data_IF_766914881821
#
_entry.id   IF_766914881821
#
_cell.length_a   1.000
_cell.length_b   1.000
_cell.length_c   1.000
_cell.angle_alpha   90.00
_cell.angle_beta   90.00
_cell.angle_gamma   90.00
#
_symmetry.space_group_name_H-M   'P 1'
#
loop_
_entity.id
_entity.type
_entity.pdbx_description
1 polymer ?
#
# COMPACT_ATOMS: atom_id res chain seq x y z
N UNK A 1 17.70 -9.72 -20.21
CA UNK A 1 16.79 -10.14 -19.35
C UNK A 1 17.18 -10.78 -17.99
N UNK A 2 17.79 -11.46 -17.83
CA UNK A 2 18.42 -11.71 -16.31
C UNK A 2 18.72 -10.61 -15.32
N UNK A 3 19.64 -9.58 -15.92
CA UNK A 3 20.33 -8.29 -15.11
C UNK A 3 19.06 -7.54 -14.62
N UNK A 4 18.11 -7.40 -15.68
CA UNK A 4 17.42 -6.63 -15.72
C UNK A 4 16.26 -7.14 -14.08
N UNK A 5 16.26 -8.07 -14.47
CA UNK A 5 15.36 -8.90 -13.47
C UNK A 5 16.23 -8.70 -11.87
N UNK A 6 17.44 -8.64 -12.07
CA UNK A 6 18.18 -8.61 -11.04
C UNK A 6 18.38 -7.88 -10.29
N UNK A 7 18.03 -6.31 -11.08
CA UNK A 7 17.49 -5.38 -10.52
C UNK A 7 16.73 -4.73 -9.94
N UNK A 8 15.39 -5.24 -10.80
CA UNK A 8 13.96 -5.27 -10.04
C UNK A 8 13.85 -6.09 -8.60
N UNK A 9 14.57 -7.01 -8.55
CA UNK A 9 14.62 -7.71 -7.12
C UNK A 9 15.41 -7.10 -6.23
N UNK A 10 16.34 -6.73 -7.03
CA UNK A 10 17.28 -5.54 -5.82
C UNK A 10 17.00 -4.21 -5.34
N UNK A 11 16.03 -3.75 -6.00
CA UNK A 11 15.00 -2.46 -6.00
C UNK A 11 14.39 -2.99 -4.79
N UNK A 12 13.16 -3.84 -5.03
CA UNK A 12 12.24 -4.30 -4.42
C UNK A 12 12.51 -4.36 -2.70
N UNK A 13 14.17 -5.35 -2.42
CA UNK A 13 14.82 -5.34 -1.30
C UNK A 13 14.51 -3.97 -0.36
N UNK A 14 14.81 -3.00 -0.79
CA UNK A 14 14.96 -1.44 -0.68
C UNK A 14 13.94 -1.17 0.30
N UNK A 15 12.87 -1.87 0.47
CA UNK A 15 11.59 -1.27 1.27
C UNK A 15 11.36 -1.83 2.03
N UNK A 16 11.96 -3.06 2.45
CA UNK A 16 12.50 -4.07 3.74
C UNK A 16 13.26 -3.03 4.93
N UNK A 17 12.47 -2.74 5.90
CA UNK A 17 13.26 -1.97 7.08
C UNK A 17 12.90 -0.78 7.66
N UNK A 18 11.73 -0.52 7.63
CA UNK A 18 11.22 0.91 8.66
C UNK A 18 10.92 0.42 10.25
N UNK A 19 11.50 0.17 11.22
CA UNK A 19 10.97 0.89 12.78
C UNK A 19 10.50 1.91 12.88
N UNK A 20 9.23 2.35 13.28
CA UNK A 20 8.94 3.67 13.75
C UNK A 20 9.55 3.93 15.03
N UNK A 21 10.86 4.80 15.04
CA UNK A 21 11.80 5.38 15.32
C UNK A 21 11.29 7.08 15.44
N UNK A 22 10.49 7.69 16.28
CA UNK A 22 10.84 9.40 16.13
C UNK A 22 11.36 10.58 17.28
N UNK A 23 11.42 11.22 16.71
CA UNK A 23 12.16 11.95 18.22
C UNK A 23 10.84 12.78 18.64
N UNK A 24 10.91 13.35 19.87
CA UNK A 24 10.06 14.30 20.60
C UNK A 24 11.04 14.99 21.14
N UNK A 25 10.34 16.27 21.47
CA UNK A 25 11.20 17.23 21.54
C UNK A 25 10.04 17.85 23.34
N UNK A 26 11.26 18.45 24.44
CA UNK A 26 11.01 18.24 25.39
C UNK A 26 9.32 18.66 25.51
N UNK A 27 8.49 18.50 26.23
CA UNK A 27 7.14 19.38 26.23
C UNK A 27 6.09 18.93 25.40
N UNK A 28 6.71 18.15 23.88
CA UNK A 28 5.74 17.81 22.90
C UNK A 28 5.07 16.86 23.23
N UNK A 29 3.71 16.81 22.54
CA UNK A 29 2.84 15.54 22.59
C UNK A 29 2.65 15.36 21.27
N UNK A 30 3.02 14.04 21.17
CA UNK A 30 2.39 12.88 19.96
C UNK A 30 1.14 11.98 19.93
N UNK A 31 0.15 12.04 19.47
CA UNK A 31 -1.35 11.48 19.82
C UNK A 31 -0.85 10.04 18.05
N UNK A 32 -0.95 9.24 18.69
CA UNK A 32 -1.53 7.93 17.68
C UNK A 32 -2.67 7.58 17.46
N UNK A 33 -3.34 7.71 16.63
CA UNK A 33 -4.81 7.29 16.04
C UNK A 33 -4.80 5.72 15.94
N UNK A 34 -5.25 4.76 16.29
CA UNK A 34 -5.65 3.39 15.55
C UNK A 34 -7.14 2.59 15.87
N UNK A 35 -7.51 2.25 15.19
CA UNK A 35 -9.43 1.65 15.27
C UNK A 35 -8.80 0.18 15.79
N UNK A 36 -9.15 -0.42 17.25
CA UNK A 36 -8.92 -1.19 17.62
C UNK A 36 -10.64 -1.85 18.02
N UNK A 37 -10.59 -2.85 17.70
CA UNK A 37 -11.87 -3.84 17.25
C UNK A 37 -12.27 -3.99 19.14
N UNK A 38 -13.44 -4.25 19.18
CA UNK A 38 -13.87 -4.23 20.72
C UNK A 38 -13.36 -6.32 21.39
N UNK A 39 -13.20 -5.44 22.64
CA UNK A 39 -12.63 -6.44 23.37
C UNK A 39 -11.50 -7.04 23.46
N UNK A 40 -10.33 -6.51 22.43
CA UNK A 40 -9.16 -6.83 22.23
C UNK A 40 -7.87 -5.86 23.41
N UNK A 41 -7.34 -6.93 23.78
CA UNK A 41 -5.94 -6.58 24.41
C UNK A 41 -4.95 -5.78 23.53
N UNK A 42 -4.47 -4.39 23.94
CA UNK A 42 -3.41 -3.85 22.99
C UNK A 42 -1.97 -4.03 24.13
N UNK A 43 -0.91 -3.69 23.68
CA UNK A 43 0.64 -3.96 24.37
C UNK A 43 0.95 -3.04 23.57
N UNK A 44 1.40 -1.94 24.79
CA UNK A 44 2.63 -1.07 23.79
C UNK A 44 3.84 -1.50 24.29
N UNK A 45 5.12 -1.59 23.67
CA UNK A 45 6.21 -1.66 24.04
C UNK A 45 6.95 -0.49 23.27
N UNK A 46 7.72 0.38 24.50
CA UNK A 46 8.04 1.40 24.09
C UNK A 46 9.02 1.76 24.37
N UNK A 47 10.44 2.27 23.90
CA UNK A 47 11.72 2.70 24.66
C UNK A 47 12.05 3.99 24.59
N UNK A 48 12.46 4.70 25.27
CA UNK A 48 12.94 6.12 25.55
C UNK A 48 14.05 6.31 25.96
N UNK A 49 15.16 6.94 25.01
CA UNK A 49 16.51 7.14 25.04
C UNK A 49 16.78 9.16 25.03
N UNK A 50 17.71 9.76 25.69
CA UNK A 50 17.68 11.15 25.76
C UNK A 50 18.78 10.93 25.22
N UNK A 51 19.25 12.05 24.28
CA UNK A 51 19.97 12.59 23.43
C UNK A 51 21.40 13.80 24.17
N UNK A 52 22.68 13.37 24.89
CA UNK A 52 23.14 14.14 25.53
C UNK A 52 24.28 15.03 24.60
N UNK A 53 24.40 15.98 24.37
CA UNK A 53 24.96 17.06 23.67
C UNK A 53 26.44 16.79 23.85
N UNK A 54 26.81 16.40 25.16
CA UNK A 54 27.57 16.60 25.91
C UNK A 54 28.89 15.36 25.15
N UNK A 55 27.89 14.25 25.47
CA UNK A 55 28.41 12.45 25.18
C UNK A 55 28.56 12.30 23.60
N UNK A 56 27.90 13.12 23.16
CA UNK A 56 27.37 13.02 21.30
C UNK A 56 26.69 11.78 21.15
N UNK A 57 25.53 11.31 22.30
CA UNK A 57 24.94 9.96 22.36
C UNK A 57 23.48 9.94 22.83
N UNK A 58 23.07 8.87 22.18
CA UNK A 58 21.63 7.87 23.41
C UNK A 58 21.96 7.48 24.80
N UNK A 59 21.30 8.04 25.61
CA UNK A 59 21.67 7.55 27.26
C UNK A 59 20.22 7.39 28.03
N UNK A 60 20.38 6.32 28.68
CA UNK A 60 19.68 5.86 29.61
C UNK A 60 19.09 6.94 31.09
N UNK A 61 18.81 7.67 31.68
CA UNK A 61 18.14 8.80 32.35
C UNK A 61 16.81 8.24 33.03
N UNK A 62 17.32 8.03 34.75
CA UNK A 62 16.55 7.22 35.23
C UNK A 62 15.15 8.50 35.93
N UNK A 63 15.24 9.83 35.75
CA UNK A 63 14.53 11.28 36.14
C UNK A 63 13.78 11.85 35.14
N UNK A 64 13.67 10.54 34.08
CA UNK A 64 13.34 11.64 32.48
C UNK A 64 12.84 10.68 31.37
N UNK A 65 11.54 10.65 31.59
CA UNK A 65 10.65 9.61 30.44
C UNK A 65 9.65 10.13 29.95
N UNK A 66 8.98 9.28 29.08
CA UNK A 66 7.87 9.66 28.23
C UNK A 66 6.78 9.26 28.96
N UNK A 67 5.61 10.32 29.60
CA UNK A 67 4.14 9.73 29.97
C UNK A 67 3.05 8.90 28.65
N UNK A 68 3.02 8.15 28.88
CA UNK A 68 1.48 7.12 27.85
C UNK A 68 0.07 7.33 28.22
N UNK A 69 -0.39 8.08 27.86
CA UNK A 69 -2.21 7.90 27.79
C UNK A 69 -2.78 7.43 26.89
N UNK A 70 -3.79 6.84 27.35
CA UNK A 70 -4.75 6.03 26.16
C UNK A 70 -6.04 6.85 26.47
N UNK A 71 -6.76 7.16 25.78
CA UNK A 71 -8.20 8.02 25.65
C UNK A 71 -8.80 7.02 24.19
N UNK A 72 -10.09 7.13 24.13
CA UNK A 72 -10.91 6.66 23.27
C UNK A 72 -11.36 7.35 22.63
N UNK A 73 -11.32 7.85 21.55
CA UNK A 73 -12.26 8.74 20.56
C UNK A 73 -12.94 8.19 19.66
N UNK A 74 -14.49 8.11 20.19
CA UNK A 74 -15.62 7.67 19.30
C UNK A 74 -16.13 8.63 18.53
N UNK A 75 -16.00 9.76 18.50
CA UNK A 75 -16.58 10.79 17.69
C UNK A 75 -16.57 11.20 16.44
N UNK A 76 -14.86 11.04 16.18
CA UNK A 76 -14.46 11.39 14.44
C UNK A 76 -14.05 10.06 14.05
N UNK A 77 -14.22 9.06 14.80
CA UNK A 77 -14.05 7.26 13.96
C UNK A 77 -15.40 6.93 12.98
N UNK A 78 -16.71 7.33 13.74
CA UNK A 78 -17.27 6.72 12.34
C UNK A 78 -17.57 7.35 10.98
N UNK A 79 -16.93 8.58 11.26
CA UNK A 79 -16.93 9.42 9.40
C UNK A 79 -15.94 8.97 8.88
N UNK A 80 -14.87 8.37 9.45
CA UNK A 80 -13.85 7.74 8.70
C UNK A 80 -14.09 6.38 8.54
N UNK A 81 -14.72 5.71 9.02
CA UNK A 81 -15.19 4.26 8.48
C UNK A 81 -16.56 4.43 7.74
N UNK A 82 -17.25 5.30 8.12
CA UNK A 82 -18.08 5.92 6.71
C UNK A 82 -17.52 5.91 5.31
N UNK A 83 -16.22 6.84 5.33
CA UNK A 83 -15.71 7.32 4.15
C UNK A 83 -15.01 5.76 3.61
N UNK A 84 -14.63 5.03 4.39
CA UNK A 84 -13.86 3.62 4.08
C UNK A 84 -14.99 2.63 3.74
N UNK A 85 -16.24 2.80 4.22
CA UNK A 85 -16.94 1.65 3.37
C UNK A 85 -17.32 1.91 1.93
N UNK A 86 -17.58 3.20 1.91
CA UNK A 86 -17.97 3.97 0.73
C UNK A 86 -16.80 3.73 -0.41
N UNK A 87 -15.66 4.03 -0.44
CA UNK A 87 -14.51 3.81 -0.52
C UNK A 87 -14.20 2.51 -0.73
N UNK A 88 -14.44 1.72 -0.31
CA UNK A 88 -14.53 -0.22 -0.96
C UNK A 88 -15.37 -0.36 -1.29
N UNK A 89 -16.80 0.24 -1.49
CA UNK A 89 -17.52 -0.41 -2.39
C UNK A 89 -17.80 0.45 -3.86
N UNK A 90 -16.56 1.49 -3.57
CA UNK A 90 -16.69 2.25 -5.12
C UNK A 90 -15.42 1.58 -5.46
N UNK A 91 -14.57 0.95 -5.00
CA UNK A 91 -13.43 -0.06 -5.44
C UNK A 91 -13.91 -0.97 -6.34
N UNK A 92 -14.45 -1.59 -5.08
CA UNK A 92 -15.13 -2.93 -5.52
C UNK A 92 -16.25 -3.31 -6.76
N UNK A 93 -17.34 -2.14 -6.87
CA UNK A 93 -17.72 -1.94 -8.03
C UNK A 93 -17.19 -1.52 -9.30
N UNK A 94 -15.77 -0.10 -9.41
CA UNK A 94 -15.13 0.10 -10.16
C UNK A 94 -14.44 -0.89 -10.94
N UNK A 95 -13.38 -2.02 -9.62
CA UNK A 95 -12.78 -3.19 -10.43
C UNK A 95 -13.83 -4.06 -10.85
N UNK A 96 -14.80 -4.41 -10.41
CA UNK A 96 -15.67 -5.19 -11.37
C UNK A 96 -16.35 -5.28 -12.79
N UNK A 97 -16.21 -3.42 -12.66
CA UNK A 97 -16.73 -2.73 -14.51
C UNK A 97 -15.40 -2.76 -15.12
N UNK A 98 -14.43 -2.25 -14.26
CA UNK A 98 -13.21 -2.11 -15.54
C UNK A 98 -12.62 -3.98 -16.03
N UNK A 99 -12.92 -4.96 -15.22
CA UNK A 99 -12.78 -6.02 -15.69
C UNK A 99 -13.27 -6.65 -16.90
N UNK A 100 -14.68 -6.40 -16.73
CA UNK A 100 -15.71 -6.65 -17.50
C UNK A 100 -15.20 -5.98 -18.71
N UNK A 101 -15.11 -4.78 -18.63
CA UNK A 101 -14.88 -4.17 -20.13
C UNK A 101 -13.35 -4.32 -20.84
N UNK A 102 -12.11 -5.06 -19.82
CA UNK A 102 -10.90 -5.57 -20.14
C UNK A 102 -11.28 -7.14 -20.67
N UNK A 103 -12.27 -7.59 -20.58
CA UNK A 103 -12.71 -9.33 -21.10
C UNK A 103 -13.43 -8.73 -22.82
N UNK A 104 -14.05 -7.68 -22.91
CA UNK A 104 -14.93 -7.31 -23.81
C UNK A 104 -13.65 -6.97 -24.90
N UNK A 105 -12.54 -6.07 -24.66
CA UNK A 105 -11.69 -5.77 -25.18
C UNK A 105 -10.76 -6.70 -26.20
N UNK A 106 -10.41 -7.82 -25.07
CA UNK A 106 -9.46 -8.80 -25.74
C UNK A 106 -9.93 -9.39 -26.34
N UNK A 107 -11.38 -9.92 -25.89
CA UNK A 107 -12.20 -10.85 -27.25
C UNK A 107 -12.49 -9.96 -28.53
N UNK A 108 -12.52 -9.63 -28.87
CA UNK A 108 -13.20 -7.72 -30.01
C UNK A 108 -11.33 -8.49 -30.56
N UNK A 109 -10.34 -8.30 -29.95
CA UNK A 109 -9.28 -7.52 -30.63
C UNK A 109 -8.95 -9.50 -30.97
N UNK A 110 -9.34 -10.25 -30.45
CA UNK A 110 -9.26 -12.12 -31.23
C UNK A 110 -9.88 -11.99 -32.32
N UNK A 111 -10.76 -11.46 -31.87
CA UNK A 111 -11.95 -11.85 -32.98
C UNK A 111 -11.47 -11.58 -34.43
N UNK A 112 -11.32 -9.88 -34.60
CA UNK A 112 -10.41 -8.97 -35.29
C UNK A 112 -9.65 -9.49 -35.83
N UNK A 113 -8.38 -10.20 -34.89
CA UNK A 113 -7.07 -10.87 -35.29
C UNK A 113 -7.17 -12.37 -36.41
N UNK A 114 -8.39 -12.63 -35.42
CA UNK A 114 -8.71 -13.98 -36.16
C UNK A 114 -9.70 -14.00 -37.91
N UNK A 115 -10.01 -12.88 -37.83
CA UNK A 115 -10.70 -12.35 -39.15
C UNK A 115 -9.65 -12.15 -39.81
N UNK A 116 -8.73 -11.14 -39.70
CA UNK A 116 -7.61 -10.54 -40.51
C UNK A 116 -6.85 -12.04 -40.98
N UNK A 117 -6.55 -12.86 -40.03
CA UNK A 117 -5.55 -13.81 -40.35
C UNK A 117 -6.49 -14.97 -41.46
N UNK A 118 -7.77 -14.66 -41.38
CA UNK A 118 -8.71 -15.47 -42.74
C UNK A 118 -8.78 -14.83 -43.98
N UNK A 119 -8.76 -13.42 -43.27
CA UNK A 119 -8.66 -12.48 -45.02
C UNK A 119 -7.07 -11.94 -45.77
N UNK A 120 -6.39 -12.07 -44.62
CA UNK A 120 -4.91 -12.21 -45.73
C UNK A 120 -4.90 -13.42 -45.66
N UNK A 121 -5.03 -14.73 -45.51
CA UNK A 121 -5.35 -16.29 -46.32
C UNK A 121 -6.28 -16.57 -47.54
N UNK A 122 -7.33 -16.14 -47.27
CA UNK A 122 -7.86 -15.80 -48.64
C UNK A 122 -7.46 -14.91 -49.54
N UNK A 123 -6.83 -13.65 -49.64
CA UNK A 123 -6.03 -12.88 -50.62
C UNK A 123 -4.59 -13.47 -51.27
N UNK A 124 -3.93 -14.33 -50.49
CA UNK A 124 -2.86 -15.32 -50.58
C UNK A 124 -3.31 -16.38 -51.83
N UNK A 125 -4.58 -16.90 -51.02
CA UNK A 125 -5.17 -18.28 -52.18
C UNK A 125 -6.00 -17.75 -53.21
N UNK A 126 -6.60 -16.49 -53.47
CA UNK A 126 -7.14 -15.69 -54.77
C UNK A 126 -6.19 -15.47 -55.56
N UNK A 127 -4.79 -14.82 -55.00
CA UNK A 127 -4.43 -14.61 -55.62
C UNK A 127 -2.46 -15.63 -55.68
N UNK A 128 -2.75 -16.87 -56.24
CA UNK A 128 -1.64 -17.79 -56.21
C UNK A 128 -0.56 -17.03 -57.38
N UNK A 129 0.72 -16.46 -56.90
CA UNK A 129 1.72 -15.56 -57.31
C UNK A 129 2.37 -17.11 -57.66
N UNK A 130 2.66 -16.71 -58.95
CA UNK A 130 3.86 -17.47 -59.29
C UNK A 130 4.94 -18.23 -58.85
#
# INVERSE_FOLDING_TARGET
MNSLLRLVVALAAIEAVTGLYFHIAETERKCFIEEIPDETMVIGNYKVQLYDPNTKGYGDYPNIGMHVEVDQITKEQNYQRYREERFRQTSESTNSRVLYWSITQVAVLILTGAWQMKHLKGFFEAKKLV
#
